data_IF_451747173860
#
_entry.id   IF_451747173860
#
_cell.length_a   1.000
_cell.length_b   1.000
_cell.length_c   1.000
_cell.angle_alpha   90.00
_cell.angle_beta   90.00
_cell.angle_gamma   90.00
#
_symmetry.space_group_name_H-M   'P 1'
#
loop_
_entity.id
_entity.type
_entity.pdbx_description
1 polymer ?
#
# COMPACT_ATOMS: atom_id res chain seq x y z
N UNK A 1 14.21 -29.94 8.92
CA UNK A 1 13.18 -29.14 9.38
C UNK A 1 12.69 -29.20 7.59
N UNK A 2 11.31 -29.65 7.70
CA UNK A 2 10.44 -29.60 5.86
C UNK A 2 9.81 -28.87 6.06
N UNK A 3 10.96 -27.73 4.91
CA UNK A 3 9.95 -26.21 4.35
C UNK A 3 8.57 -26.75 3.29
N UNK A 4 7.53 -26.89 4.49
CA UNK A 4 5.96 -26.79 3.24
C UNK A 4 6.00 -25.78 3.12
N UNK A 5 6.24 -26.16 1.49
CA UNK A 5 6.55 -25.53 0.03
C UNK A 5 4.70 -24.65 -0.06
N UNK A 6 4.62 -23.78 0.54
CA UNK A 6 3.06 -23.07 0.82
C UNK A 6 2.86 -21.89 -0.98
N UNK A 7 1.67 -22.39 -1.14
CA UNK A 7 1.56 -21.51 -2.41
C UNK A 7 2.08 -20.45 -2.64
N UNK A 8 2.46 -19.82 -3.82
CA UNK A 8 2.87 -18.58 -4.05
C UNK A 8 1.95 -18.03 -5.37
N UNK A 9 0.99 -16.74 -4.66
CA UNK A 9 0.38 -16.53 -6.04
C UNK A 9 0.77 -15.12 -6.84
N UNK A 10 1.49 -14.60 -6.68
CA UNK A 10 2.42 -13.98 -7.26
C UNK A 10 1.60 -12.67 -7.75
N UNK A 11 1.01 -11.57 -6.53
CA UNK A 11 0.35 -10.71 -6.71
C UNK A 11 1.28 -9.50 -6.84
N UNK A 12 0.71 -9.23 -8.03
CA UNK A 12 1.82 -7.96 -8.37
C UNK A 12 1.61 -6.46 -7.54
N UNK A 13 2.69 -5.73 -7.56
CA UNK A 13 2.34 -4.25 -7.04
C UNK A 13 2.36 -3.06 -7.47
N UNK A 14 1.10 -2.32 -7.66
CA UNK A 14 1.53 -1.24 -9.14
C UNK A 14 1.60 0.11 -7.65
N UNK A 15 2.77 0.34 -8.18
CA UNK A 15 3.85 1.43 -7.17
C UNK A 15 3.66 3.10 -7.83
N UNK A 16 3.02 3.89 -7.21
CA UNK A 16 2.54 5.01 -7.33
C UNK A 16 3.92 5.94 -6.37
N UNK A 17 4.60 6.49 -7.01
CA UNK A 17 5.33 7.63 -5.59
C UNK A 17 5.62 8.95 -5.95
N UNK A 18 5.39 9.58 -5.14
CA UNK A 18 6.39 11.00 -5.48
C UNK A 18 7.34 11.31 -4.90
N UNK A 19 8.06 12.52 -4.76
CA UNK A 19 8.86 13.18 -4.13
C UNK A 19 9.23 12.94 -2.83
N UNK A 20 9.79 12.34 -2.23
CA UNK A 20 9.99 12.38 -1.16
C UNK A 20 10.67 13.51 0.08
N UNK A 21 11.95 14.32 -0.85
CA UNK A 21 12.69 15.71 -0.11
C UNK A 21 12.25 16.54 -1.45
N UNK A 22 12.21 18.01 -0.89
CA UNK A 22 11.83 18.81 -2.04
C UNK A 22 13.50 19.46 -2.87
N UNK A 23 14.68 18.74 -2.25
CA UNK A 23 15.99 18.94 -2.41
C UNK A 23 16.22 17.32 -3.78
N UNK A 24 15.94 17.43 -5.04
CA UNK A 24 16.70 16.46 -5.83
C UNK A 24 17.71 15.71 -5.56
N UNK A 25 18.70 15.87 -5.18
CA UNK A 25 20.13 15.60 -4.56
C UNK A 25 20.02 14.66 -3.58
N UNK A 26 18.44 14.24 -2.79
CA UNK A 26 18.61 13.32 -1.97
C UNK A 26 17.13 12.71 -2.63
N UNK A 27 17.78 11.58 -3.15
CA UNK A 27 17.20 10.39 -3.74
C UNK A 27 17.02 9.88 -2.45
N UNK A 28 15.46 9.54 -2.22
CA UNK A 28 14.88 8.18 -1.23
C UNK A 28 13.86 7.63 -2.25
N UNK A 29 13.59 6.39 -1.86
CA UNK A 29 12.67 5.95 -2.71
C UNK A 29 12.65 4.35 -2.28
N UNK A 30 11.01 4.00 -2.19
CA UNK A 30 10.67 2.55 -2.11
C UNK A 30 10.96 1.29 -2.61
N UNK A 31 11.57 2.17 -3.83
CA UNK A 31 11.19 1.33 -5.11
C UNK A 31 12.29 0.18 -4.84
N UNK A 32 13.98 -0.13 -4.15
CA UNK A 32 14.58 -1.21 -3.65
C UNK A 32 13.43 -2.07 -3.18
N UNK A 33 12.69 -1.71 -2.26
CA UNK A 33 11.77 -3.03 -1.24
C UNK A 33 11.47 -3.81 -2.70
N UNK A 34 10.84 -3.02 -3.25
CA UNK A 34 9.63 -3.94 -4.60
C UNK A 34 10.59 -4.67 -5.32
N UNK A 35 11.69 -4.25 -5.78
CA UNK A 35 13.03 -4.85 -6.75
C UNK A 35 13.87 -5.92 -5.73
N UNK A 36 13.76 -5.64 -4.78
CA UNK A 36 14.05 -7.10 -3.56
C UNK A 36 13.31 -7.95 -3.59
N UNK A 37 11.93 -7.64 -3.56
CA UNK A 37 11.04 -8.59 -3.59
C UNK A 37 10.73 -9.41 -5.00
N UNK A 38 10.93 -8.80 -6.22
CA UNK A 38 10.96 -9.43 -7.70
C UNK A 38 12.16 -10.09 -7.56
N UNK A 39 12.85 -9.50 -7.50
CA UNK A 39 14.62 -10.40 -7.42
C UNK A 39 14.99 -12.26 -6.91
N UNK A 40 13.46 -11.78 -5.60
CA UNK A 40 13.60 -13.30 -4.80
C UNK A 40 13.24 -14.27 -5.73
N UNK A 41 14.31 -15.22 -5.49
CA UNK A 41 13.90 -16.62 -5.88
C UNK A 41 12.52 -17.47 -5.50
N UNK A 42 11.96 -17.04 -4.23
CA UNK A 42 10.82 -17.42 -3.96
C UNK A 42 9.45 -16.97 -4.11
N UNK A 43 9.64 -15.38 -4.15
CA UNK A 43 8.44 -14.72 -4.63
C UNK A 43 8.13 -14.28 -5.70
N UNK A 44 9.35 -13.59 -6.47
CA UNK A 44 9.37 -12.95 -7.54
C UNK A 44 8.21 -11.83 -7.88
N UNK A 45 7.63 -10.97 -6.95
CA UNK A 45 6.70 -10.47 -6.98
C UNK A 45 6.98 -9.38 -8.02
N UNK A 46 5.64 -9.23 -9.02
CA UNK A 46 6.15 -8.72 -10.41
C UNK A 46 5.67 -7.30 -9.55
N UNK A 47 6.20 -5.95 -10.29
CA UNK A 47 5.38 -4.61 -9.89
C UNK A 47 5.78 -3.86 -10.96
N UNK A 48 5.18 -2.65 -10.72
CA UNK A 48 4.47 -1.48 -11.96
C UNK A 48 5.20 -0.29 -11.14
N UNK A 49 6.39 0.49 -11.23
CA UNK A 49 6.86 1.47 -10.77
C UNK A 49 6.20 3.04 -11.57
N UNK A 50 6.01 3.67 -11.39
CA UNK A 50 5.88 5.15 -11.95
C UNK A 50 6.30 6.57 -10.76
N UNK A 51 7.12 7.32 -10.92
CA UNK A 51 7.34 8.57 -10.64
C UNK A 51 5.97 9.23 -10.71
N UNK A 52 5.49 9.92 -9.80
CA UNK A 52 4.15 11.10 -9.69
C UNK A 52 4.59 12.25 -9.36
N UNK A 53 4.97 13.18 -9.76
CA UNK A 53 5.09 15.00 -9.93
C UNK A 53 3.68 15.70 -9.58
N UNK A 54 2.26 14.69 -10.17
CA UNK A 54 0.99 16.00 -9.93
C UNK A 54 0.28 15.32 -9.77
N UNK A 55 -0.80 15.71 -9.32
CA UNK A 55 -2.69 15.12 -9.18
C UNK A 55 -3.03 14.76 -10.19
N UNK A 56 -2.99 15.45 -11.21
CA UNK A 56 -3.04 14.45 -12.38
C UNK A 56 -2.35 13.46 -12.85
N UNK A 57 -1.57 13.24 -13.26
CA UNK A 57 -1.01 11.84 -13.10
C UNK A 57 -0.91 11.11 -12.14
N UNK A 58 -1.05 11.65 -11.46
CA UNK A 58 -1.60 10.43 -9.71
C UNK A 58 -3.40 10.03 -10.13
N UNK A 59 -3.88 10.45 -10.65
CA UNK A 59 -5.06 10.17 -11.23
C UNK A 59 -5.47 9.43 -12.43
N UNK A 60 -4.67 9.99 -13.56
CA UNK A 60 -4.39 8.99 -14.35
C UNK A 60 -3.78 7.84 -14.22
N UNK A 61 -3.11 7.48 -13.51
CA UNK A 61 -2.54 6.34 -13.22
C UNK A 61 -3.15 5.04 -12.10
N UNK A 62 -3.89 6.28 -11.56
CA UNK A 62 -5.34 5.59 -10.45
C UNK A 62 -5.88 4.85 -11.45
N UNK A 63 -6.64 5.50 -12.83
CA UNK A 63 -7.31 4.87 -13.31
C UNK A 63 -6.79 4.01 -14.44
N UNK A 64 -5.41 3.98 -14.65
CA UNK A 64 -4.86 2.69 -15.67
C UNK A 64 -4.90 1.58 -14.29
N UNK A 65 -4.39 1.78 -13.41
CA UNK A 65 -4.59 0.33 -12.30
C UNK A 65 -5.83 -0.07 -12.70
N UNK A 66 -6.89 0.94 -12.20
CA UNK A 66 -8.16 0.10 -12.10
C UNK A 66 -8.57 -0.72 -13.31
N UNK A 67 -8.16 -0.92 -14.60
CA UNK A 67 -8.32 -1.55 -15.85
C UNK A 67 -8.28 -3.45 -15.62
N UNK A 68 -9.03 -3.84 -16.01
CA UNK A 68 -8.98 -5.46 -16.14
C UNK A 68 -7.21 -5.78 -16.66
N UNK A 69 -6.91 -5.09 -17.72
CA UNK A 69 -5.64 -5.50 -18.10
C UNK A 69 -4.34 -5.22 -16.81
N UNK A 70 -4.56 -4.87 -15.32
CA UNK A 70 -3.28 -4.61 -14.71
C UNK A 70 -4.40 -5.80 -13.58
N UNK A 71 -5.43 -6.36 -13.78
CA UNK A 71 -5.82 -7.34 -13.03
C UNK A 71 -4.67 -8.11 -11.75
N UNK A 72 -3.36 -8.62 -12.34
CA UNK A 72 -2.45 -8.99 -11.96
C UNK A 72 -1.60 -8.26 -10.85
N UNK A 73 -1.85 -7.24 -10.99
CA UNK A 73 -1.47 -6.30 -10.28
C UNK A 73 -2.08 -5.35 -8.97
N UNK A 74 -2.97 -6.67 -8.17
CA UNK A 74 -4.13 -6.45 -6.95
C UNK A 74 -3.82 -5.20 -6.20
N UNK A 75 -2.29 -5.21 -6.07
CA UNK A 75 -1.84 -4.16 -4.54
C UNK A 75 -1.22 -2.95 -5.00
N UNK A 76 -2.32 -2.03 -4.99
CA UNK A 76 -1.82 -0.51 -4.77
C UNK A 76 -1.22 -0.01 -3.77
N UNK A 77 0.07 0.56 -4.19
CA UNK A 77 1.46 0.62 -3.38
C UNK A 77 1.29 2.34 -3.16
N UNK A 78 1.00 3.16 -2.67
CA UNK A 78 0.61 4.25 -2.67
C UNK A 78 2.24 5.20 -1.50
N UNK A 79 3.21 5.44 -2.52
CA UNK A 79 4.41 6.09 -1.30
C UNK A 79 4.62 7.54 -1.65
N UNK A 80 4.14 8.55 -0.52
CA UNK A 80 3.96 10.03 -0.77
C UNK A 80 3.95 10.09 0.33
N UNK A 81 4.22 11.42 1.27
CA UNK A 81 3.84 12.26 2.42
C UNK A 81 2.48 11.98 2.78
N UNK A 82 2.13 12.11 4.07
CA UNK A 82 0.64 11.99 4.46
C UNK A 82 0.49 12.89 5.71
N UNK A 83 -0.53 12.84 6.12
CA UNK A 83 -1.51 13.30 6.96
C UNK A 83 -2.80 12.57 7.35
N UNK A 84 -3.45 12.84 8.28
CA UNK A 84 -4.60 11.80 8.51
C UNK A 84 -5.58 11.96 7.53
N UNK A 85 -5.88 11.06 6.91
CA UNK A 85 -7.09 11.00 5.89
C UNK A 85 -6.44 11.97 4.63
N UNK A 86 -5.14 11.81 4.10
CA UNK A 86 -4.76 12.86 2.81
C UNK A 86 -3.42 12.32 2.51
N UNK A 87 -3.06 12.09 1.39
CA UNK A 87 -1.57 11.73 0.82
C UNK A 87 -1.62 13.04 0.10
N UNK A 88 0.18 13.62 0.23
CA UNK A 88 0.61 14.86 -0.57
C UNK A 88 0.89 14.58 -1.72
N UNK A 89 0.64 15.10 -3.25
CA UNK A 89 1.30 14.55 -4.21
C UNK A 89 1.81 15.73 -4.95
N UNK A 90 3.36 15.38 -5.10
CA UNK A 90 4.15 16.58 -5.64
C UNK A 90 4.84 17.83 -4.37
N UNK A 91 4.36 19.25 -4.67
CA UNK A 91 4.66 20.50 -4.20
C UNK A 91 3.72 20.52 -3.29
N UNK A 92 4.04 20.48 -1.76
CA UNK A 92 2.82 20.53 -0.72
C UNK A 92 2.58 21.79 -0.51
N UNK A 93 3.18 23.12 -1.44
CA UNK A 93 2.40 24.27 -1.30
C UNK A 93 1.69 24.60 -2.46
N UNK A 94 1.17 23.74 -3.22
CA UNK A 94 0.02 23.69 -3.99
C UNK A 94 -0.74 23.21 -3.54
N UNK A 95 -2.40 23.80 -3.56
CA UNK A 95 -3.31 23.98 -2.63
C UNK A 95 -3.62 22.33 -3.54
N UNK A 96 -3.58 22.00 -5.21
CA UNK A 96 -4.23 20.86 -5.83
C UNK A 96 -3.19 19.41 -5.61
N UNK A 97 -2.16 19.69 -4.59
CA UNK A 97 -1.00 18.67 -3.93
C UNK A 97 -2.31 17.63 -2.86
N UNK A 98 -3.12 17.79 -2.03
CA UNK A 98 -3.62 17.26 -1.24
C UNK A 98 -4.63 16.61 -2.02
N UNK A 99 -4.42 15.05 -2.02
CA UNK A 99 -4.99 14.37 -2.19
C UNK A 99 -6.04 13.73 -0.88
N UNK A 100 -7.68 13.77 -0.82
CA UNK A 100 -7.89 13.36 0.68
C UNK A 100 -8.31 11.71 -0.05
N UNK A 101 -9.16 11.19 1.17
CA UNK A 101 -9.69 10.17 1.23
C UNK A 101 -11.18 10.09 0.14
N UNK A 102 -11.61 11.68 0.30
CA UNK A 102 -12.77 11.58 -0.53
C UNK A 102 -12.60 11.87 -2.09
N UNK A 103 -11.50 12.33 -2.14
CA UNK A 103 -10.77 12.42 -3.79
C UNK A 103 -10.84 11.28 -4.50
N UNK A 104 -10.16 10.15 -3.40
CA UNK A 104 -9.40 8.65 -3.94
C UNK A 104 -10.70 7.78 -3.91
N UNK A 105 -12.04 7.68 -2.89
CA UNK A 105 -13.38 7.49 -3.03
C UNK A 105 -14.03 7.65 -4.21
N UNK A 106 -14.16 8.80 -4.48
CA UNK A 106 -14.58 9.66 -6.17
C UNK A 106 -14.03 8.52 -6.85
N UNK A 107 -12.96 9.04 -7.42
CA UNK A 107 -12.21 8.95 -8.07
C UNK A 107 -12.05 6.72 -8.65
N UNK A 108 -12.31 6.06 -7.46
CA UNK A 108 -11.80 4.66 -7.37
C UNK A 108 -13.12 3.69 -6.98
N UNK A 109 -14.74 4.62 -7.29
CA UNK A 109 -15.82 4.26 -6.79
C UNK A 109 -16.15 2.85 -7.70
N UNK A 110 -16.65 2.05 -7.00
CA UNK A 110 -16.62 0.61 -7.73
C UNK A 110 -15.34 -0.34 -8.32
N UNK A 111 -14.95 0.55 -8.57
CA UNK A 111 -13.67 -0.09 -9.46
C UNK A 111 -12.40 -1.26 -8.58
N UNK A 112 -12.46 -1.21 -7.44
CA UNK A 112 -11.77 -1.81 -6.61
C UNK A 112 -11.99 -3.31 -5.98
N UNK A 113 -12.51 -3.90 -6.81
CA UNK A 113 -13.37 -5.33 -6.77
C UNK A 113 -11.81 -6.19 -6.46
N UNK A 114 -11.54 -7.19 -5.69
CA UNK A 114 -10.31 -8.02 -5.64
C UNK A 114 -9.08 -6.99 -5.44
N UNK A 115 -8.81 -5.76 -4.80
CA UNK A 115 -7.83 -5.15 -4.84
C UNK A 115 -7.49 -4.77 -3.20
N UNK A 116 -6.86 -4.63 -2.84
CA UNK A 116 -5.74 -3.75 -1.64
C UNK A 116 -5.23 -2.48 -1.99
N UNK A 117 -5.63 -1.65 -0.80
CA UNK A 117 -4.09 -0.19 -1.71
C UNK A 117 -3.76 -0.19 0.13
N UNK A 118 -2.07 0.15 -0.25
CA UNK A 118 -1.55 0.30 0.85
C UNK A 118 -0.89 1.79 0.58
N UNK A 119 -1.16 2.45 1.93
CA UNK A 119 -0.56 3.89 1.89
C UNK A 119 0.91 3.65 2.54
N UNK A 120 1.84 3.42 2.06
CA UNK A 120 3.00 3.46 2.41
C UNK A 120 3.40 5.07 2.80
N UNK A 121 2.18 5.80 3.76
CA UNK A 121 2.52 7.13 3.79
C UNK A 121 2.17 7.63 5.31
N UNK A 122 2.87 8.69 5.80
CA UNK A 122 3.05 8.82 7.34
C UNK A 122 1.13 9.37 8.02
N UNK A 123 0.76 8.69 8.97
CA UNK A 123 -0.59 9.08 9.01
C UNK A 123 -1.91 8.43 8.59
N UNK A 124 -1.90 8.52 7.27
CA UNK A 124 -3.37 8.33 6.22
C UNK A 124 -4.11 7.68 6.93
N UNK A 125 -3.30 6.37 7.62
CA UNK A 125 -4.67 6.19 8.19
C UNK A 125 -5.10 6.14 9.27
N UNK A 126 -4.44 6.98 10.09
CA UNK A 126 -5.53 8.17 11.56
C UNK A 126 -6.39 8.54 11.25
N UNK A 127 -7.47 7.43 11.05
CA UNK A 127 -8.74 8.41 10.96
C UNK A 127 -10.19 7.05 11.70
N UNK A 128 -11.16 7.17 11.67
CA UNK A 128 -11.92 6.78 12.59
C UNK A 128 -12.35 5.19 11.72
N UNK A 129 -12.64 4.06 12.31
CA UNK A 129 -12.91 2.73 11.66
C UNK A 129 -14.06 3.04 10.64
N UNK A 130 -14.92 3.95 10.69
CA UNK A 130 -16.18 3.80 10.35
C UNK A 130 -15.73 4.23 9.06
N UNK A 131 -15.05 5.78 8.95
CA UNK A 131 -14.77 6.29 7.42
C UNK A 131 -13.96 5.39 6.83
N UNK A 132 -13.14 4.70 7.12
CA UNK A 132 -12.34 3.49 6.09
C UNK A 132 -13.33 2.49 5.56
N UNK A 133 -14.67 2.08 6.43
CA UNK A 133 -15.35 0.81 6.28
C UNK A 133 -16.05 2.21 4.96
N UNK A 134 -16.29 2.81 5.26
CA UNK A 134 -17.52 3.51 4.26
C UNK A 134 -16.44 3.80 2.59
N UNK A 135 -15.02 4.14 3.00
CA UNK A 135 -14.09 4.42 2.03
C UNK A 135 -13.88 2.58 1.24
N UNK A 136 -14.15 1.53 2.03
CA UNK A 136 -13.35 0.31 1.16
C UNK A 136 -15.01 -0.39 0.57
N UNK A 137 -16.05 -0.11 1.41
CA UNK A 137 -17.54 -0.38 0.93
C UNK A 137 -17.88 0.26 -0.41
N UNK A 138 -17.56 2.20 -0.44
CA UNK A 138 -17.59 2.42 -2.19
C UNK A 138 -16.92 1.92 -2.98
N UNK A 139 -15.45 2.04 -2.78
CA UNK A 139 -14.33 1.61 -3.50
C UNK A 139 -14.78 -0.16 -3.97
N UNK A 140 -15.16 -0.85 -3.40
CA UNK A 140 -15.30 -2.14 -3.68
C UNK A 140 -13.77 -2.96 -3.08
N UNK A 141 -12.90 -2.13 -2.51
CA UNK A 141 -11.54 -2.59 -2.06
C UNK A 141 -11.54 -3.95 -1.52
N UNK A 142 -10.52 -4.70 -1.33
CA UNK A 142 -10.81 -5.31 0.05
C UNK A 142 -9.95 -5.20 1.05
N UNK A 143 -9.53 -4.24 1.25
CA UNK A 143 -8.54 -3.62 2.59
C UNK A 143 -7.65 -2.62 1.87
N UNK A 144 -7.19 -1.76 3.30
CA UNK A 144 -6.90 -0.13 3.42
C UNK A 144 -5.40 -1.16 4.55
N UNK A 145 -4.08 -0.51 3.74
CA UNK A 145 -3.68 -0.88 4.54
C UNK A 145 -2.21 0.56 5.19
N UNK A 146 -1.63 1.11 6.37
CA UNK A 146 -0.90 1.49 6.36
C UNK A 146 -0.93 1.90 7.77
N UNK A 147 -0.34 3.24 8.10
CA UNK A 147 0.29 3.56 9.10
C UNK A 147 -0.56 5.12 9.80
N UNK A 148 -1.18 4.57 11.06
CA UNK A 148 -1.19 5.68 11.62
C UNK A 148 -0.64 6.84 12.79
N UNK A 149 0.89 6.44 12.42
CA UNK A 149 1.85 6.94 12.75
C UNK A 149 2.50 7.60 11.82
N UNK A 150 3.95 8.35 12.30
CA UNK A 150 5.36 8.72 11.30
C UNK A 150 6.15 7.55 11.34
N UNK A 151 6.36 6.54 10.45
CA UNK A 151 7.22 5.70 10.64
C UNK A 151 8.48 6.17 10.27
N UNK A 152 9.53 5.45 10.85
CA UNK A 152 11.24 5.38 10.53
C UNK A 152 11.14 4.36 9.19
N UNK A 153 11.94 5.41 8.50
CA UNK A 153 12.09 4.71 7.24
C UNK A 153 12.94 3.45 7.10
N UNK A 154 13.70 3.01 7.60
CA UNK A 154 14.21 1.65 7.30
C UNK A 154 13.05 0.64 7.86
N UNK A 155 12.90 0.89 9.00
CA UNK A 155 11.76 -0.06 10.02
C UNK A 155 10.48 0.20 8.92
N UNK A 156 10.28 0.64 8.30
CA UNK A 156 8.71 0.45 7.41
C UNK A 156 9.07 -0.04 5.81
N UNK A 157 10.51 -0.07 5.47
CA UNK A 157 10.68 -0.92 4.57
C UNK A 157 11.14 -1.83 5.13
N UNK A 158 11.75 -2.55 5.70
CA UNK A 158 11.60 -4.26 6.47
C UNK A 158 10.35 -4.58 6.74
N UNK A 159 9.54 -3.64 7.56
CA UNK A 159 8.11 -4.32 7.51
C UNK A 159 7.53 -4.17 6.30
N UNK A 160 7.63 -3.63 5.27
CA UNK A 160 7.04 -3.86 4.19
C UNK A 160 7.48 -5.01 2.89
N UNK A 161 8.65 -5.67 3.37
CA UNK A 161 8.92 -6.40 2.72
C UNK A 161 8.31 -7.67 3.47
N UNK A 162 8.48 -7.84 4.88
CA UNK A 162 7.69 -8.94 5.18
C UNK A 162 5.87 -8.70 4.89
N UNK A 163 5.75 -7.71 4.90
CA UNK A 163 4.00 -7.36 4.67
C UNK A 163 4.26 -8.39 3.10
N UNK A 164 4.22 -7.44 2.20
CA UNK A 164 4.51 -7.72 0.70
C UNK A 164 4.97 -9.58 0.73
N UNK A 165 5.75 -9.75 1.07
CA UNK A 165 5.80 -11.30 1.30
C UNK A 165 5.10 -11.86 1.52
N UNK A 166 4.53 -11.38 2.48
CA UNK A 166 3.56 -12.64 3.26
C UNK A 166 2.58 -12.43 2.59
N UNK A 167 1.40 -11.66 1.44
CA UNK A 167 0.57 -11.09 1.17
C UNK A 167 0.41 -12.31 -0.08
N UNK A 168 1.76 -12.51 -0.69
CA UNK A 168 2.17 -13.96 -1.78
C UNK A 168 1.87 -15.11 -1.41
N UNK A 169 1.42 -15.24 -0.20
CA UNK A 169 0.90 -16.45 0.47
C UNK A 169 -0.42 -16.90 0.67
N UNK A 170 -1.07 -16.03 0.42
CA UNK A 170 -2.76 -15.92 0.34
C UNK A 170 -3.78 -15.32 -0.61
N UNK A 171 -4.81 -16.07 -0.67
CA UNK A 171 -5.40 -15.61 -2.06
C UNK A 171 -6.08 -14.33 -1.67
N UNK A 172 -5.94 -13.61 -2.65
CA UNK A 172 -6.60 -12.77 -2.71
C UNK A 172 -7.99 -11.94 -2.74
N UNK A 173 -8.50 -12.61 -1.72
CA UNK A 173 -10.05 -12.53 -1.12
C UNK A 173 -9.68 -11.90 0.89
N UNK A 174 -10.87 -12.01 1.21
CA UNK A 174 -10.78 -11.34 3.30
C UNK A 174 -10.79 -12.16 3.43
N UNK A 175 -10.96 -13.59 3.15
CA UNK A 175 -10.35 -14.42 3.93
C UNK A 175 -9.03 -14.76 4.26
N UNK A 176 -8.20 -14.69 2.42
CA UNK A 176 -6.52 -14.26 2.53
C UNK A 176 -6.31 -13.52 3.45
N UNK A 177 -6.71 -12.23 3.74
CA UNK A 177 -6.26 -11.09 3.76
C UNK A 177 -5.98 -11.08 5.65
N UNK A 178 -6.75 -11.91 6.04
CA UNK A 178 -7.18 -12.21 7.30
C UNK A 178 -6.02 -13.33 7.56
N UNK A 179 -5.82 -14.19 7.39
CA UNK A 179 -4.88 -14.80 7.11
C UNK A 179 -3.44 -13.73 7.31
N UNK A 180 -3.35 -13.22 6.31
CA UNK A 180 -1.84 -12.84 5.92
C UNK A 180 -1.90 -11.70 6.97
N UNK A 181 -3.26 -11.16 7.81
CA UNK A 181 -2.74 -10.08 8.95
C UNK A 181 -2.57 -10.67 10.26
N UNK A 182 -3.16 -12.00 10.62
CA UNK A 182 -2.94 -12.80 11.92
C UNK A 182 -1.40 -13.49 11.68
N UNK A 183 -0.90 -13.70 10.72
CA UNK A 183 0.53 -14.61 10.49
C UNK A 183 1.45 -12.99 10.22
N UNK A 184 1.13 -12.04 10.06
CA UNK A 184 2.21 -10.57 10.46
C UNK A 184 2.34 -10.55 12.00
N UNK A 185 1.35 -10.27 12.58
CA UNK A 185 1.13 -10.41 13.73
C UNK A 185 1.75 -11.11 14.83
N UNK A 186 2.00 -12.86 14.22
CA UNK A 186 2.70 -13.95 15.14
C UNK A 186 3.69 -13.74 14.68
N UNK A 187 4.53 -13.21 13.86
CA UNK A 187 5.59 -13.24 13.46
C UNK A 187 6.33 -12.30 14.41
N UNK A 188 5.47 -10.77 14.07
CA UNK A 188 6.20 -9.69 14.63
C UNK A 188 5.35 -9.01 16.13
N UNK A 189 4.42 -9.96 16.49
CA UNK A 189 3.73 -9.66 17.54
C UNK A 189 4.17 -9.51 19.38
N UNK A 190 5.30 -10.07 19.08
CA UNK A 190 5.85 -10.14 20.19
C UNK A 190 7.67 -8.58 19.94
N UNK A 191 7.06 -7.99 18.94
CA UNK A 191 7.83 -6.98 18.64
C UNK A 191 7.40 -5.77 18.30
N UNK A 192 8.41 -4.39 19.27
CA UNK A 192 7.69 -3.49 19.27
C UNK A 192 7.32 -2.51 18.08
N UNK A 193 8.19 -3.03 16.81
CA UNK A 193 7.57 -2.46 15.56
C UNK A 193 6.32 -2.33 15.11
N UNK A 194 5.84 -3.23 15.05
CA UNK A 194 4.16 -2.58 14.57
C UNK A 194 3.54 -1.92 15.45
N UNK A 195 3.30 -1.60 16.93
CA UNK A 195 3.08 -0.95 17.82
C UNK A 195 3.92 1.20 17.84
N UNK A 196 5.20 0.65 16.93
CA UNK A 196 5.52 1.85 16.79
C UNK A 196 5.33 2.54 15.52
N UNK A 197 5.44 1.50 14.55
CA UNK A 197 5.03 2.31 13.06
C UNK A 197 3.42 2.44 13.16
N UNK A 198 2.72 1.83 14.22
CA UNK A 198 0.83 2.37 14.03
C UNK A 198 0.56 1.38 13.22
N UNK A 199 0.95 0.12 12.27
CA UNK A 199 0.60 -0.29 11.30
C UNK A 199 -0.62 -0.55 11.61
N UNK A 200 -1.74 -0.35 10.58
CA UNK A 200 -3.05 -0.87 10.54
C UNK A 200 -3.58 -1.65 9.14
N UNK A 201 -4.23 -2.51 9.29
CA UNK A 201 -4.88 -3.29 8.23
C UNK A 201 -6.52 -3.38 8.71
N UNK A 202 -7.01 -2.48 7.81
CA UNK A 202 -8.58 -2.61 7.57
C UNK A 202 -8.89 -3.39 6.55
N UNK A 203 -9.58 -4.33 6.79
CA UNK A 203 -10.35 -5.23 5.98
C UNK A 203 -11.88 -4.94 5.54
N UNK A 204 -12.84 -5.06 4.54
CA UNK A 204 -13.90 -4.97 4.05
C UNK A 204 -14.81 -5.51 5.15
N UNK A 205 -15.74 -5.66 5.62
CA UNK A 205 -16.96 -6.29 6.68
C UNK A 205 -17.47 -7.15 5.31
#
# INVERSE_FOLDING_TARGET
MTWKTRRVYKHGVFCLEGDWWPDLKNPASVEPVLRLLSESHISRVPYIYRDVGTAEDFKYYLEKWTQTRYAEYPILYLGFHGVPGKIVVGDKRRKDSHVTLDNLEDWLSGSCAKRVIHFGSCETMNVSATRLQAFLKATGALALLGYRKIPEWIESAAFETLLLGELQYNAMSRSGLKTARERVKERLGGCQLLRELGFRMEIRE
#
